data_IF_198458687902
#
_entry.id   IF_198458687902
#
_cell.length_a   1.000
_cell.length_b   1.000
_cell.length_c   1.000
_cell.angle_alpha   90.00
_cell.angle_beta   90.00
_cell.angle_gamma   90.00
#
_symmetry.space_group_name_H-M   'P 1'
#
loop_
_entity.id
_entity.type
_entity.pdbx_description
1 polymer ?
#
# COMPACT_ATOMS: atom_id res chain seq x y z
N UNK A 1 -19.58 -23.18 -1.18
CA UNK A 1 -18.31 -22.61 -1.55
C UNK A 1 -18.57 -20.96 -0.45
N UNK A 2 -17.54 -21.32 0.57
CA UNK A 2 -17.23 -20.14 0.93
C UNK A 2 -16.70 -19.06 -0.08
N UNK A 3 -17.08 -17.92 1.03
CA UNK A 3 -16.15 -16.40 0.35
C UNK A 3 -15.25 -16.18 0.14
N UNK A 4 -14.34 -17.00 1.11
CA UNK A 4 -13.61 -16.88 1.63
C UNK A 4 -11.87 -17.52 0.11
N UNK A 5 -12.67 -18.93 -0.19
CA UNK A 5 -12.00 -19.57 -0.98
C UNK A 5 -12.32 -19.14 -2.16
N UNK A 6 -13.38 -18.59 -2.69
CA UNK A 6 -13.77 -17.54 -4.44
C UNK A 6 -12.69 -16.57 -4.08
N UNK A 7 -11.92 -16.13 -2.68
CA UNK A 7 -11.29 -14.98 -3.19
C UNK A 7 -10.23 -15.66 -3.39
N UNK A 8 -9.60 -15.82 -2.41
CA UNK A 8 -8.29 -16.95 -2.95
C UNK A 8 -7.94 -16.96 -4.52
N UNK A 9 -9.13 -18.03 -4.86
CA UNK A 9 -9.07 -18.85 -6.03
C UNK A 9 -8.92 -17.62 -6.82
N UNK A 10 -9.59 -16.55 -6.89
CA UNK A 10 -9.62 -15.58 -7.63
C UNK A 10 -7.78 -14.59 -7.77
N UNK A 11 -7.47 -14.48 -6.38
CA UNK A 11 -6.25 -14.11 -6.32
C UNK A 11 -5.17 -14.79 -6.99
N UNK A 12 -5.55 -16.21 -6.84
CA UNK A 12 -4.82 -17.15 -7.40
C UNK A 12 -4.90 -16.92 -9.55
N UNK A 13 -5.67 -16.92 -9.69
CA UNK A 13 -6.73 -16.94 -10.86
C UNK A 13 -5.72 -15.48 -11.98
N UNK A 14 -6.22 -14.70 -11.42
CA UNK A 14 -5.93 -12.99 -11.74
C UNK A 14 -4.30 -12.79 -11.15
N UNK A 15 -3.07 -13.34 -10.88
CA UNK A 15 -1.93 -13.05 -9.87
C UNK A 15 -1.51 -11.90 -10.91
N UNK A 16 -1.16 -11.68 -12.23
CA UNK A 16 -0.84 -10.50 -13.33
C UNK A 16 -1.74 -9.16 -12.71
N UNK A 17 -2.48 -9.61 -12.54
CA UNK A 17 -3.31 -7.83 -12.06
C UNK A 17 -2.99 -7.69 -10.79
N UNK A 18 -3.07 -8.42 -10.19
CA UNK A 18 -2.46 -7.97 -8.16
C UNK A 18 -1.34 -8.13 -7.96
N UNK A 19 -0.38 -8.48 -9.10
CA UNK A 19 1.62 -7.94 -8.96
C UNK A 19 1.40 -6.43 -8.80
N UNK A 20 1.09 -5.87 -9.82
CA UNK A 20 0.96 -4.44 -9.97
C UNK A 20 0.43 -3.75 -8.94
N UNK A 21 -0.45 -4.46 -8.47
CA UNK A 21 -1.37 -3.11 -7.27
C UNK A 21 -0.23 -3.46 -5.80
N UNK A 22 0.05 -5.21 -5.68
CA UNK A 22 1.19 -5.34 -4.54
C UNK A 22 2.21 -4.34 -4.77
N UNK A 23 2.98 -4.82 -5.86
CA UNK A 23 4.04 -3.70 -6.22
C UNK A 23 4.13 -2.46 -6.09
N UNK A 24 3.12 -1.75 -6.22
CA UNK A 24 2.73 -0.40 -5.81
C UNK A 24 2.59 -0.19 -4.61
N UNK A 25 1.77 -0.67 -3.91
CA UNK A 25 1.28 -0.61 -2.46
C UNK A 25 2.60 -1.23 -1.88
N UNK A 26 3.40 -2.04 -1.66
CA UNK A 26 4.81 -2.15 -1.33
C UNK A 26 5.70 -1.41 -1.21
N UNK A 27 5.66 -0.49 -2.01
CA UNK A 27 6.66 0.60 -3.25
C UNK A 27 5.93 2.09 -2.25
N UNK A 28 5.22 2.18 -1.93
CA UNK A 28 4.60 3.55 -1.09
C UNK A 28 5.00 3.16 0.54
N UNK A 29 4.66 1.74 0.67
CA UNK A 29 5.06 1.43 2.21
C UNK A 29 6.60 1.57 2.38
N UNK A 30 7.82 1.07 1.45
CA UNK A 30 9.06 0.74 1.93
C UNK A 30 9.66 2.57 1.63
N UNK A 31 9.07 3.20 0.68
CA UNK A 31 9.32 4.59 0.77
C UNK A 31 9.00 5.53 2.13
N UNK A 32 7.80 5.63 2.58
CA UNK A 32 7.15 5.92 3.70
C UNK A 32 8.26 5.27 5.25
N UNK A 33 8.54 3.73 4.97
CA UNK A 33 9.32 3.55 6.46
C UNK A 33 10.37 4.06 6.08
N UNK A 34 11.61 3.86 4.89
CA UNK A 34 12.44 4.99 4.80
C UNK A 34 12.68 6.09 5.40
N UNK A 35 11.65 7.22 4.89
CA UNK A 35 11.31 8.49 5.45
C UNK A 35 11.48 8.52 6.51
N UNK A 36 10.29 7.82 7.66
CA UNK A 36 10.02 7.86 9.19
C UNK A 36 11.76 7.55 9.26
N UNK A 37 12.11 6.29 8.63
CA UNK A 37 13.65 5.74 9.80
C UNK A 37 14.38 6.76 9.55
N UNK A 38 14.47 7.67 8.57
CA UNK A 38 15.43 8.92 8.31
C UNK A 38 14.64 9.81 9.80
N UNK A 39 13.91 10.25 9.69
CA UNK A 39 13.29 11.54 10.67
C UNK A 39 14.09 10.44 12.16
N UNK A 40 13.50 9.43 12.28
CA UNK A 40 13.91 8.87 13.91
C UNK A 40 15.43 8.55 13.85
N UNK A 41 16.77 9.21 12.95
CA UNK A 41 17.68 8.68 13.10
C UNK A 41 18.36 9.05 13.98
N UNK A 42 19.51 8.67 15.03
CA UNK A 42 20.37 9.36 15.92
C UNK A 42 20.75 10.48 15.75
N UNK A 43 21.74 10.52 14.88
CA UNK A 43 22.12 11.71 14.10
C UNK A 43 22.05 12.91 13.43
N UNK A 44 20.18 12.79 13.12
CA UNK A 44 19.43 13.84 12.76
C UNK A 44 18.86 14.55 14.40
N UNK A 45 18.35 13.60 15.53
CA UNK A 45 17.94 14.00 16.25
C UNK A 45 19.47 14.69 17.07
N UNK A 46 20.71 14.23 17.18
CA UNK A 46 21.75 14.61 18.22
C UNK A 46 22.24 16.06 17.84
N UNK A 47 22.07 16.39 16.44
CA UNK A 47 22.42 17.34 15.88
C UNK A 47 22.70 18.80 16.70
N UNK A 48 23.43 19.76 15.78
CA UNK A 48 23.39 21.41 16.86
C UNK A 48 22.00 21.79 16.64
N UNK A 49 21.61 22.43 17.55
CA UNK A 49 20.12 23.08 18.03
C UNK A 49 19.36 23.99 17.21
N UNK A 50 20.63 24.71 16.12
CA UNK A 50 20.22 25.47 15.21
C UNK A 50 19.71 24.32 13.96
N UNK A 51 20.42 24.01 13.66
CA UNK A 51 20.80 23.04 12.59
C UNK A 51 19.33 22.03 12.55
N UNK A 52 19.56 21.68 13.72
CA UNK A 52 18.21 20.48 13.99
C UNK A 52 16.87 21.45 13.80
N UNK A 53 16.54 22.44 14.69
CA UNK A 53 15.33 23.32 13.99
C UNK A 53 15.10 23.52 12.63
N UNK A 54 16.23 23.93 11.75
CA UNK A 54 15.47 23.90 10.44
C UNK A 54 15.77 22.53 9.58
N UNK A 55 16.12 21.40 10.27
CA UNK A 55 15.88 20.23 9.46
C UNK A 55 14.58 19.58 10.28
N UNK A 56 14.16 19.49 11.16
CA UNK A 56 13.05 19.37 11.90
C UNK A 56 11.85 20.07 11.48
N UNK A 57 11.59 21.59 10.96
CA UNK A 57 10.40 22.00 10.40
C UNK A 57 10.53 21.46 8.58
N UNK A 58 11.57 21.53 8.20
CA UNK A 58 11.69 21.15 6.57
C UNK A 58 11.64 19.66 6.70
N UNK A 59 11.48 18.38 7.66
CA UNK A 59 11.12 17.23 7.54
C UNK A 59 9.36 17.53 7.87
N UNK A 60 9.03 18.10 8.85
CA UNK A 60 7.96 18.35 9.11
C UNK A 60 7.02 18.46 7.99
N UNK A 61 6.99 19.97 6.96
CA UNK A 61 6.27 20.16 5.95
C UNK A 61 6.77 18.80 4.43
N UNK A 62 7.55 17.93 4.82
CA UNK A 62 7.71 17.10 4.11
C UNK A 62 7.27 15.66 4.02
N UNK A 63 6.73 15.62 5.75
CA UNK A 63 6.22 14.76 6.21
C UNK A 63 4.92 14.66 5.29
N UNK A 64 3.99 16.07 5.60
CA UNK A 64 2.87 16.07 4.59
C UNK A 64 2.28 15.76 3.30
N UNK A 65 3.45 15.86 3.03
CA UNK A 65 3.85 15.99 0.97
C UNK A 65 4.02 14.19 1.23
N UNK A 66 4.89 13.38 1.74
CA UNK A 66 5.00 12.29 1.70
C UNK A 66 3.50 11.64 2.39
N UNK A 67 2.92 12.18 2.63
CA UNK A 67 1.46 11.70 3.51
C UNK A 67 0.34 11.00 1.81
N UNK A 68 0.63 12.47 1.94
CA UNK A 68 -0.40 12.89 0.68
C UNK A 68 -0.25 12.19 -0.89
N UNK A 69 1.53 12.31 -0.92
CA UNK A 69 1.24 11.93 -2.26
C UNK A 69 1.04 10.26 -1.86
N UNK A 70 1.64 9.62 -0.56
CA UNK A 70 1.33 7.86 -0.63
C UNK A 70 -0.20 7.91 -0.34
N UNK A 71 -1.01 8.41 -0.30
CA UNK A 71 -2.55 8.66 -0.47
C UNK A 71 -2.87 8.39 -1.34
N UNK A 72 -2.55 9.56 -2.37
CA UNK A 72 -3.11 9.36 -4.40
C UNK A 72 -2.49 8.47 -4.21
N UNK A 73 -1.39 7.99 -4.29
CA UNK A 73 -0.83 6.65 -5.32
C UNK A 73 -1.50 5.80 -4.76
N UNK A 74 -1.86 4.95 -3.66
CA UNK A 74 -2.46 4.22 -3.17
C UNK A 74 -3.96 4.08 -3.84
N UNK A 75 -4.83 5.33 -3.50
CA UNK A 75 -5.94 5.56 -4.25
C UNK A 75 -6.07 5.32 -6.06
N UNK A 76 -4.65 5.82 -6.48
CA UNK A 76 -4.45 5.69 -7.81
C UNK A 76 -4.55 4.00 -8.30
N UNK A 77 -3.91 3.35 -7.51
CA UNK A 77 -3.14 2.24 -7.79
C UNK A 77 -4.75 1.15 -7.28
N UNK A 78 -5.48 1.33 -6.64
CA UNK A 78 -6.66 0.59 -6.07
C UNK A 78 -7.52 1.29 -6.92
N UNK A 79 -7.78 2.35 -7.56
CA UNK A 79 -8.52 2.72 -9.06
C UNK A 79 -8.20 1.91 -10.36
N UNK A 80 -6.60 1.71 -10.66
CA UNK A 80 -6.50 1.04 -11.79
C UNK A 80 -6.59 -0.60 -11.71
N UNK A 81 -6.52 -1.04 -10.48
CA UNK A 81 -7.18 -2.27 -10.15
C UNK A 81 -8.62 -2.53 -10.40
N UNK A 82 -9.60 -2.11 -10.04
CA UNK A 82 -10.60 -2.04 -9.99
C UNK A 82 -11.36 -1.83 -11.35
N UNK A 83 -10.47 -0.70 -12.14
CA UNK A 83 -10.74 -0.85 -13.62
C UNK A 83 -10.33 -1.98 -14.49
N UNK A 84 -9.42 -2.58 -13.98
CA UNK A 84 -8.73 -4.13 -14.89
C UNK A 84 -9.65 -4.81 -14.84
N UNK A 85 -10.58 -5.09 -13.72
CA UNK A 85 -11.69 -6.13 -13.07
C UNK A 85 -13.01 -5.80 -13.60
N UNK A 86 -13.35 -5.28 -14.10
CA UNK A 86 -14.39 -4.31 -14.54
C UNK A 86 -15.42 -5.25 -15.42
N UNK A 87 -14.37 -6.20 -16.30
CA UNK A 87 -15.42 -7.26 -16.70
C UNK A 87 -15.73 -8.65 -16.28
N UNK A 88 -15.02 -8.82 -15.01
CA UNK A 88 -15.38 -9.93 -14.22
C UNK A 88 -16.22 -9.54 -13.16
N UNK A 89 -16.71 -8.32 -12.06
CA UNK A 89 -18.00 -7.30 -11.94
C UNK A 89 -18.89 -7.91 -12.63
N UNK A 90 -19.14 -7.49 -14.15
CA UNK A 90 -20.16 -7.61 -14.95
C UNK A 90 -20.48 -9.09 -14.81
N UNK A 91 -19.62 -9.90 -15.31
CA UNK A 91 -20.11 -11.55 -15.54
C UNK A 91 -20.77 -11.64 -14.14
N UNK A 92 -19.93 -11.72 -13.05
CA UNK A 92 -20.75 -11.96 -11.57
C UNK A 92 -22.62 -11.58 -11.29
N UNK A 93 -22.65 -10.09 -11.75
CA UNK A 93 -23.68 -9.10 -11.46
C UNK A 93 -24.16 -10.26 -13.23
N UNK A 94 -24.36 -10.64 -13.79
CA UNK A 94 -25.08 -11.53 -14.67
C UNK A 94 -25.27 -12.72 -13.99
N UNK A 95 -24.49 -13.29 -13.70
CA UNK A 95 -24.67 -14.61 -12.69
C UNK A 95 -25.84 -14.58 -11.56
N UNK A 96 -26.33 -12.90 -11.37
CA UNK A 96 -27.28 -13.19 -10.31
C UNK A 96 -26.83 -12.15 -8.66
N UNK A 97 -25.45 -12.35 -8.86
CA UNK A 97 -24.35 -11.43 -7.78
C UNK A 97 -25.39 -10.34 -7.54
N UNK A 98 -25.26 -9.92 -6.01
CA UNK A 98 -25.90 -8.98 -5.64
C UNK A 98 -24.97 -7.28 -4.97
N UNK A 99 -25.38 -6.60 -5.45
CA UNK A 99 -23.93 -5.34 -5.21
C UNK A 99 -23.24 -5.73 -3.88
N UNK A 100 -24.16 -5.61 -3.39
CA UNK A 100 -23.29 -5.92 -1.45
C UNK A 100 -22.61 -7.25 -1.65
N UNK A 101 -23.12 -8.68 -1.95
CA UNK A 101 -21.96 -9.81 -1.96
C UNK A 101 -20.92 -8.78 -3.05
N UNK A 102 -20.85 -8.57 -4.02
CA UNK A 102 -19.70 -8.08 -4.70
C UNK A 102 -18.66 -7.16 -4.07
N UNK A 103 -19.55 -6.10 -3.14
CA UNK A 103 -18.88 -5.15 -2.31
C UNK A 103 -17.87 -5.64 -1.50
N UNK A 104 -18.99 -6.90 -0.25
CA UNK A 104 -17.93 -7.67 0.58
C UNK A 104 -16.73 -8.50 -0.05
N UNK A 105 -16.70 -8.97 -1.10
CA UNK A 105 -15.55 -9.34 -1.92
C UNK A 105 -14.51 -8.68 -2.11
N UNK A 106 -14.47 -7.59 -2.53
CA UNK A 106 -13.37 -6.36 -2.96
C UNK A 106 -13.08 -6.12 -1.47
N UNK A 107 -13.66 -5.82 -0.91
CA UNK A 107 -13.02 -5.45 0.49
C UNK A 107 -12.62 -6.44 1.04
N UNK A 108 -12.80 -7.98 1.02
CA UNK A 108 -12.13 -9.08 1.52
C UNK A 108 -10.65 -8.90 1.21
N UNK A 109 -10.59 -9.04 -0.61
CA UNK A 109 -9.68 -8.94 -1.16
C UNK A 109 -8.86 -7.87 -0.82
N UNK A 110 -8.90 -6.62 -0.81
CA UNK A 110 -8.51 -5.70 -0.66
C UNK A 110 -7.57 -5.64 0.74
N UNK A 111 -8.39 -5.97 2.03
CA UNK A 111 -7.77 -6.01 3.00
C UNK A 111 -6.83 -7.46 3.18
N UNK A 112 -6.94 -8.32 2.56
CA UNK A 112 -5.85 -9.65 2.35
C UNK A 112 -4.48 -9.08 1.65
N UNK A 113 -4.87 -8.63 0.39
CA UNK A 113 -3.91 -7.82 -0.70
C UNK A 113 -3.47 -7.00 0.57
N UNK A 114 -3.60 -5.69 0.88
CA UNK A 114 -3.04 -4.80 1.91
C UNK A 114 -2.48 -5.30 3.08
N UNK A 115 -2.73 -6.59 4.17
CA UNK A 115 -2.20 -6.82 4.79
C UNK A 115 -0.81 -7.60 4.31
N UNK A 116 -1.17 -8.56 3.19
CA UNK A 116 0.35 -8.97 2.74
C UNK A 116 1.42 -7.76 2.37
N UNK A 117 0.94 -6.62 1.91
CA UNK A 117 1.68 -6.02 1.36
C UNK A 117 2.59 -4.78 2.34
N UNK A 118 1.33 -4.72 3.88
CA UNK A 118 2.40 -4.42 5.03
C UNK A 118 3.36 -5.35 5.34
N UNK A 119 2.96 -6.03 5.42
CA UNK A 119 3.75 -7.44 5.55
C UNK A 119 5.24 -7.07 4.92
N UNK A 120 5.02 -7.41 3.58
CA UNK A 120 6.46 -7.38 2.44
C UNK A 120 6.89 -5.63 2.54
N UNK A 121 6.12 -5.15 2.42
CA UNK A 121 6.59 -3.67 2.60
C UNK A 121 7.81 -3.03 3.91
N UNK A 122 7.12 -3.86 5.18
CA UNK A 122 7.77 -3.23 6.08
C UNK A 122 9.07 -3.99 5.86
N UNK A 123 9.37 -5.29 5.79
CA UNK A 123 10.29 -6.04 5.95
C UNK A 123 11.12 -5.57 4.85
N UNK A 124 10.87 -5.76 3.73
CA UNK A 124 11.90 -4.80 2.83
C UNK A 124 12.51 -3.88 2.91
N UNK A 125 11.50 -2.62 3.77
CA UNK A 125 11.84 -1.47 4.45
C UNK A 125 12.84 -1.70 5.63
N UNK A 126 12.68 -2.09 6.59
CA UNK A 126 14.01 -2.81 7.53
C UNK A 126 15.41 -3.27 6.96
N UNK A 127 15.41 -3.97 5.17
CA UNK A 127 16.09 -4.20 4.65
C UNK A 127 16.74 -3.09 4.22
N UNK A 128 16.16 -2.40 3.68
CA UNK A 128 16.92 -0.92 2.80
C UNK A 128 17.34 0.00 3.85
N UNK A 129 16.61 -0.09 4.68
CA UNK A 129 17.04 1.04 6.39
C UNK A 129 18.04 0.34 6.71
N UNK A 130 18.74 -0.49 6.75
CA UNK A 130 20.25 -1.24 7.46
C UNK A 130 21.07 -1.36 6.21
N UNK A 131 20.59 -1.10 4.98
CA UNK A 131 21.71 -1.01 4.00
C UNK A 131 22.54 0.95 4.08
N UNK A 132 21.47 1.64 4.34
CA UNK A 132 21.31 2.68 4.56
C UNK A 132 22.22 3.94 5.95
N UNK A 133 22.39 2.36 6.76
CA UNK A 133 22.77 3.03 8.07
C UNK A 133 24.15 2.00 8.26
#
# INVERSE_FOLDING_TARGET
>A
MNFRQLALNNVKGNWRNYKAFLISSCLSIVVFFMYASFIYHPDVVSGNISMRKMITKGLESMNYIVVIFSALFILYANSTFLRARKKEFGLLTLIGGTKSQLGRMIILEQLMLGSIAIVVGIGVGMLCSKLFV
#
